data_IF_044515642317
#
_entry.id   IF_044515642317
#
_cell.length_a   1.000
_cell.length_b   1.000
_cell.length_c   1.000
_cell.angle_alpha   90.00
_cell.angle_beta   90.00
_cell.angle_gamma   90.00
#
_symmetry.space_group_name_H-M   'P 1'
#
loop_
_entity.id
_entity.type
_entity.pdbx_description
1 polymer ?
#
# COMPACT_ATOMS: atom_id res chain seq x y z
N UNK A 1 29.50 19.50 14.99
CA UNK A 1 28.74 20.28 14.67
C UNK A 1 27.70 19.64 13.83
N UNK A 2 26.50 20.54 14.64
CA UNK A 2 25.00 19.68 13.60
C UNK A 2 25.61 19.77 11.95
N UNK A 3 25.85 18.20 11.26
CA UNK A 3 25.16 18.52 9.70
C UNK A 3 24.35 19.36 10.00
N UNK A 4 23.84 20.37 8.80
CA UNK A 4 22.73 20.92 8.23
C UNK A 4 22.38 20.63 6.93
N UNK A 5 21.85 19.79 7.00
CA UNK A 5 21.37 18.94 5.71
C UNK A 5 21.22 20.00 4.64
N UNK A 6 21.80 20.17 3.57
CA UNK A 6 21.55 21.10 2.50
C UNK A 6 19.83 21.58 1.97
N UNK A 7 19.61 21.80 1.55
CA UNK A 7 18.12 22.35 1.17
C UNK A 7 18.08 20.97 0.33
N UNK A 8 18.63 19.98 -0.77
CA UNK A 8 17.81 19.17 -1.19
C UNK A 8 17.44 17.93 -0.61
N UNK A 9 18.89 17.60 0.22
CA UNK A 9 18.78 16.17 1.40
C UNK A 9 17.48 16.74 2.55
N UNK A 10 17.31 18.24 2.61
CA UNK A 10 15.79 18.21 3.75
C UNK A 10 14.43 17.79 2.98
N UNK A 11 14.61 18.16 1.36
CA UNK A 11 13.52 18.70 0.86
C UNK A 11 13.06 16.48 0.59
N UNK A 12 14.16 15.75 0.25
CA UNK A 12 14.41 14.47 0.06
C UNK A 12 13.91 13.75 1.35
N UNK A 13 14.05 14.06 2.81
CA UNK A 13 13.77 13.19 3.86
C UNK A 13 12.30 13.77 4.26
N UNK A 14 11.81 14.73 4.09
CA UNK A 14 10.46 15.49 3.88
C UNK A 14 9.38 14.72 2.91
N UNK A 15 10.24 14.53 1.48
CA UNK A 15 9.41 13.55 0.55
C UNK A 15 8.99 12.46 0.81
N UNK A 16 10.22 11.52 1.49
CA UNK A 16 10.10 10.08 1.90
C UNK A 16 9.34 9.96 3.24
N UNK A 17 9.41 10.64 4.08
CA UNK A 17 8.21 10.42 5.58
C UNK A 17 6.85 10.73 4.73
N UNK A 18 6.68 12.14 3.70
CA UNK A 18 5.47 11.83 3.31
C UNK A 18 5.08 10.31 2.50
N UNK A 19 6.01 9.57 2.36
CA UNK A 19 5.57 8.64 1.47
C UNK A 19 5.38 7.17 2.34
N UNK A 20 6.20 7.15 3.20
CA UNK A 20 5.85 6.74 4.01
C UNK A 20 4.74 6.53 5.15
N UNK A 21 4.33 7.64 4.85
CA UNK A 21 2.87 7.86 5.59
C UNK A 21 1.70 7.28 4.78
N UNK A 22 1.63 7.69 3.65
CA UNK A 22 0.95 7.05 2.23
C UNK A 22 0.56 5.90 2.34
N UNK A 23 2.20 5.03 2.48
CA UNK A 23 2.19 3.55 2.52
C UNK A 23 1.58 3.41 3.06
N UNK A 24 1.89 3.31 4.61
CA UNK A 24 1.13 3.21 6.06
C UNK A 24 -0.62 2.88 5.32
N UNK A 25 -0.96 4.25 4.93
CA UNK A 25 -2.54 4.49 5.32
C UNK A 25 -3.11 3.25 4.41
N UNK A 26 -2.56 3.06 2.90
CA UNK A 26 -2.52 2.24 2.01
C UNK A 26 -2.58 1.00 2.58
N UNK A 27 -1.83 0.58 3.33
CA UNK A 27 -1.83 -0.84 3.95
C UNK A 27 -2.99 -1.10 4.86
N UNK A 28 -2.77 0.14 5.57
CA UNK A 28 -4.25 0.24 6.91
C UNK A 28 -5.19 -0.14 6.37
N UNK A 29 -5.97 0.32 4.56
CA UNK A 29 -6.98 0.45 4.42
C UNK A 29 -6.98 -0.72 3.68
N UNK A 30 -6.22 -1.74 3.19
CA UNK A 30 -6.65 -2.73 2.37
C UNK A 30 -6.65 -3.55 3.52
N UNK A 31 -5.80 -3.84 4.70
CA UNK A 31 -5.96 -4.92 5.45
C UNK A 31 -7.30 -4.96 5.97
N UNK A 32 -7.88 -3.55 6.28
CA UNK A 32 -9.35 -3.35 6.59
C UNK A 32 -10.46 -4.07 5.52
N UNK A 33 -9.96 -3.96 4.45
CA UNK A 33 -10.63 -4.51 3.05
C UNK A 33 -10.50 -6.11 3.17
N UNK A 34 -9.87 -6.50 3.78
CA UNK A 34 -9.55 -8.28 3.97
C UNK A 34 -8.67 -8.33 2.73
N UNK A 35 -8.17 -7.45 2.49
CA UNK A 35 -6.74 -7.95 1.88
C UNK A 35 -5.39 -8.40 2.49
N UNK A 36 -4.64 -9.26 1.73
CA UNK A 36 -3.43 -9.89 2.89
C UNK A 36 -2.00 -9.87 1.92
N UNK A 37 -1.37 -9.23 3.08
CA UNK A 37 -0.07 -8.69 2.41
C UNK A 37 0.95 -9.85 2.03
N UNK A 38 1.34 -9.44 0.61
CA UNK A 38 2.09 -11.31 0.14
C UNK A 38 3.78 -10.86 0.75
N UNK A 39 3.98 -9.86 0.96
CA UNK A 39 5.55 -10.51 0.92
C UNK A 39 6.21 -8.83 1.58
N UNK A 40 7.22 -9.41 2.70
CA UNK A 40 8.24 -8.48 3.31
C UNK A 40 9.63 -8.73 2.65
N UNK A 41 9.76 -8.81 1.36
CA UNK A 41 10.87 -9.31 0.60
C UNK A 41 11.18 -7.96 -0.23
N UNK A 42 12.45 -7.11 0.34
CA UNK A 42 12.96 -6.19 -0.07
C UNK A 42 13.02 -6.06 -1.83
N UNK A 43 12.11 -5.65 -2.05
CA UNK A 43 12.26 -5.83 -3.90
C UNK A 43 11.08 -5.97 -4.60
N UNK A 44 10.30 -7.08 -3.48
CA UNK A 44 9.24 -7.52 -4.10
C UNK A 44 8.11 -6.42 -3.93
N UNK A 45 7.73 -5.84 -5.36
CA UNK A 45 6.77 -4.88 -4.83
C UNK A 45 5.45 -4.94 -4.23
N UNK A 46 5.30 -5.19 -2.73
CA UNK A 46 3.76 -4.52 -2.73
C UNK A 46 2.47 -5.23 -3.08
N UNK A 47 2.93 -6.73 -3.38
CA UNK A 47 1.44 -7.56 -3.80
C UNK A 47 0.73 -8.06 -2.77
N UNK A 48 -0.77 -7.84 -2.98
CA UNK A 48 -1.37 -7.80 -1.69
C UNK A 48 -2.41 -9.24 -2.60
N UNK A 49 -2.85 -10.01 -1.96
CA UNK A 49 -3.82 -11.06 -1.74
C UNK A 49 -5.44 -10.86 -1.52
N UNK A 50 -6.63 -11.74 -2.18
CA UNK A 50 -7.55 -11.26 -1.57
C UNK A 50 -7.98 -13.03 -2.04
N UNK A 51 -9.19 -13.34 -1.28
CA UNK A 51 -9.90 -14.97 -1.50
C UNK A 51 -11.09 -13.99 -2.45
N UNK A 52 -11.38 -14.65 -3.17
CA UNK A 52 -12.82 -13.87 -3.32
C UNK A 52 -13.78 -15.39 -3.52
N UNK A 53 -14.96 -14.54 -3.17
CA UNK A 53 -16.34 -15.55 -2.83
C UNK A 53 -16.45 -16.64 -3.59
N UNK A 54 -16.04 -16.90 -5.05
CA UNK A 54 -16.05 -17.88 -5.60
C UNK A 54 -14.58 -18.63 -5.73
N UNK A 55 -14.17 -18.28 -4.58
CA UNK A 55 -12.83 -18.92 -4.20
C UNK A 55 -11.50 -18.83 -4.92
N UNK A 56 -11.56 -18.63 -6.29
CA UNK A 56 -10.10 -17.70 -6.72
C UNK A 56 -9.05 -16.90 -5.61
N UNK A 57 -8.39 -16.88 -5.90
CA UNK A 57 -7.13 -15.76 -5.07
C UNK A 57 -6.91 -14.69 -5.89
N UNK A 58 -6.60 -13.68 -6.37
CA UNK A 58 -5.92 -12.49 -7.30
C UNK A 58 -4.90 -12.18 -6.32
N UNK A 59 -3.73 -11.55 -6.75
CA UNK A 59 -2.55 -10.82 -6.64
C UNK A 59 -2.50 -9.55 -7.28
N UNK A 60 -2.57 -8.81 -6.39
CA UNK A 60 -2.62 -7.15 -7.10
C UNK A 60 -1.48 -6.30 -6.65
N UNK A 61 -1.17 -5.49 -7.42
CA UNK A 61 -0.36 -4.91 -6.66
C UNK A 61 -1.17 -3.57 -5.53
N UNK A 62 -0.32 -2.84 -4.97
CA UNK A 62 -0.96 -1.41 -4.01
C UNK A 62 -2.12 -0.84 -4.77
N UNK A 63 -1.87 -0.39 -5.75
CA UNK A 63 -3.39 1.15 -6.20
C UNK A 63 -4.14 0.10 -7.38
N UNK A 64 -3.92 -1.47 -7.75
CA UNK A 64 -4.74 -2.18 -8.00
C UNK A 64 -5.70 -2.81 -7.17
N UNK A 65 -5.12 -3.18 -5.99
CA UNK A 65 -5.67 -3.57 -4.77
C UNK A 65 -6.60 -2.69 -4.34
N UNK A 66 -6.49 -1.05 -4.53
CA UNK A 66 -6.82 -0.53 -3.60
C UNK A 66 -8.30 0.00 -4.69
N UNK A 67 -7.96 0.37 -6.18
CA UNK A 67 -9.25 0.58 -6.73
C UNK A 67 -9.99 -0.74 -7.20
N UNK A 68 -9.84 -1.74 -6.97
CA UNK A 68 -10.60 -3.09 -6.82
C UNK A 68 -11.18 -3.58 -5.36
N UNK A 69 -10.46 -2.55 -4.33
CA UNK A 69 -11.17 -2.46 -3.20
C UNK A 69 -12.31 -1.66 -2.97
N UNK A 70 -12.35 -0.22 -3.40
CA UNK A 70 -13.20 0.67 -3.64
C UNK A 70 -14.41 0.26 -4.40
N UNK A 71 -14.56 -0.35 -5.57
CA UNK A 71 -15.33 -0.94 -6.45
C UNK A 71 -15.92 -1.99 -5.64
N UNK A 72 -15.03 -2.91 -5.39
CA UNK A 72 -15.79 -4.15 -4.33
C UNK A 72 -16.62 -3.30 -3.30
N UNK A 73 -16.30 -2.42 -2.69
CA UNK A 73 -17.18 -1.26 -1.58
C UNK A 73 -18.45 -0.93 -2.03
N UNK A 74 -18.26 -0.11 -2.74
CA UNK A 74 -19.72 0.63 -4.12
C UNK A 74 -20.59 -0.33 -4.40
N UNK A 75 -20.20 -1.66 -5.04
CA UNK A 75 -21.33 -2.19 -4.94
C UNK A 75 -21.23 -3.61 -4.13
N UNK A 76 -21.49 -3.16 -3.01
CA UNK A 76 -21.25 -4.04 -1.89
C UNK A 76 -21.26 -6.14 -1.79
N UNK A 77 -19.90 -6.23 -2.44
CA UNK A 77 -19.34 -7.49 -2.67
C UNK A 77 -18.20 -7.65 -1.62
N UNK A 78 -19.05 -8.35 -0.97
CA UNK A 78 -17.81 -8.93 0.49
C UNK A 78 -17.40 -10.01 0.35
#
# INVERSE_FOLDING_TARGET
MSDLLSPAQAAWEKMKSKQCALDKARSAFLSACGWEYTSELPGSYWLWSKLLPDGRVVHLDTYDAISVAEVMEEVGYD
#
